data_IF_201418763742
#
_entry.id   IF_201418763742
#
_cell.length_a   1.000
_cell.length_b   1.000
_cell.length_c   1.000
_cell.angle_alpha   90.00
_cell.angle_beta   90.00
_cell.angle_gamma   90.00
#
_symmetry.space_group_name_H-M   'P 1'
#
loop_
_entity.id
_entity.type
_entity.pdbx_description
1 polymer ?
#
# COMPACT_ATOMS: atom_id res chain seq x y z
N UNK A 1 9.10 -26.46 8.12
CA UNK A 1 8.72 -25.07 7.89
C UNK A 1 8.03 -24.13 6.64
N UNK A 2 6.73 -23.45 7.11
CA UNK A 2 6.01 -22.96 5.98
C UNK A 2 7.48 -22.62 5.02
N UNK A 3 7.49 -21.66 3.73
CA UNK A 3 8.02 -21.22 3.34
C UNK A 3 6.77 -20.20 2.91
N UNK A 4 6.53 -19.57 3.93
CA UNK A 4 5.73 -18.17 3.72
C UNK A 4 6.54 -16.78 3.02
N UNK A 5 6.31 -16.67 2.03
CA UNK A 5 6.88 -15.27 1.34
C UNK A 5 6.58 -13.92 2.11
N UNK A 6 8.13 -13.75 3.31
CA UNK A 6 7.29 -12.78 4.31
C UNK A 6 7.06 -11.40 3.55
N UNK A 7 7.60 -10.75 2.69
CA UNK A 7 6.93 -9.74 1.58
C UNK A 7 5.89 -10.03 1.30
N UNK A 8 4.81 -11.40 0.93
CA UNK A 8 3.70 -11.30 0.27
C UNK A 8 2.77 -11.23 2.00
N UNK A 9 2.80 -11.78 2.79
CA UNK A 9 2.45 -11.69 4.13
C UNK A 9 2.54 -9.89 4.40
N UNK A 10 3.90 -9.60 4.42
CA UNK A 10 3.51 -8.22 5.24
C UNK A 10 2.48 -6.74 4.18
N UNK A 11 3.10 -7.14 2.56
CA UNK A 11 2.26 -6.48 1.82
C UNK A 11 0.73 -6.85 2.15
N UNK A 12 0.28 -7.81 1.94
CA UNK A 12 -1.39 -8.28 2.21
C UNK A 12 -1.90 -7.89 3.61
N UNK A 13 -0.93 -7.39 4.30
CA UNK A 13 -1.56 -6.88 5.74
C UNK A 13 -1.74 -5.72 5.74
N UNK A 14 -0.21 -4.87 5.26
CA UNK A 14 -0.33 -3.47 4.38
C UNK A 14 -1.58 -3.20 4.01
N UNK A 15 -1.88 -4.25 2.65
CA UNK A 15 -3.17 -3.46 2.14
C UNK A 15 -3.92 -3.00 2.99
N UNK A 16 -4.60 -4.76 4.14
CA UNK A 16 -5.68 -4.51 4.90
C UNK A 16 -5.96 -3.16 5.63
N UNK A 17 -4.90 -2.45 6.17
CA UNK A 17 -4.40 -1.35 6.87
C UNK A 17 -5.31 -0.08 5.93
N UNK A 18 -4.39 -0.31 4.57
CA UNK A 18 -4.94 0.81 3.46
C UNK A 18 -6.23 0.99 3.23
N UNK A 19 -7.06 -0.31 3.38
CA UNK A 19 -8.36 -0.74 3.10
C UNK A 19 -9.17 0.12 4.38
N UNK A 20 -9.13 -0.40 5.43
CA UNK A 20 -9.34 0.50 6.78
C UNK A 20 -9.14 2.26 7.14
N UNK A 21 -8.25 2.30 6.72
CA UNK A 21 -7.90 3.67 6.57
C UNK A 21 -8.87 4.59 5.33
N UNK A 22 -9.12 4.12 3.96
CA UNK A 22 -9.84 4.65 2.98
C UNK A 22 -11.36 4.44 3.78
N UNK A 23 -11.91 3.63 4.31
CA UNK A 23 -13.41 3.46 4.85
C UNK A 23 -13.43 4.23 5.76
N UNK A 24 -12.36 4.82 7.34
CA UNK A 24 -12.62 5.92 7.61
C UNK A 24 -12.74 7.05 7.04
N UNK A 25 -11.74 6.97 6.01
CA UNK A 25 -11.86 8.70 5.08
C UNK A 25 -12.84 9.11 4.81
N UNK A 26 -13.41 8.04 4.26
CA UNK A 26 -14.96 8.00 3.19
C UNK A 26 -15.82 8.12 4.40
N UNK A 27 -15.93 7.46 5.37
CA UNK A 27 -17.31 7.91 6.48
C UNK A 27 -16.84 8.72 6.89
N UNK A 28 -16.22 9.61 7.89
CA UNK A 28 -15.87 10.45 8.61
C UNK A 28 -15.45 11.49 8.61
N UNK A 29 -14.58 11.37 7.41
CA UNK A 29 -14.25 12.97 6.93
C UNK A 29 -14.62 13.30 5.61
N UNK A 30 -15.52 12.61 5.12
CA UNK A 30 -16.17 12.59 3.42
C UNK A 30 -14.78 13.41 2.97
N UNK A 31 -13.55 12.79 2.73
CA UNK A 31 -12.38 13.09 2.19
C UNK A 31 -12.49 11.56 0.34
N UNK A 32 -12.59 11.57 -0.38
CA UNK A 32 -13.10 10.79 -1.30
C UNK A 32 -12.04 10.60 -2.67
N UNK A 33 -11.72 11.80 -2.97
CA UNK A 33 -10.19 11.76 -3.97
C UNK A 33 -8.96 11.41 -3.55
N UNK A 34 -8.63 11.53 -2.30
CA UNK A 34 -6.92 11.36 -2.01
C UNK A 34 -6.99 9.62 -1.55
N UNK A 35 -8.14 9.72 -0.86
CA UNK A 35 -8.31 8.45 -0.26
C UNK A 35 -8.23 7.06 -1.21
N UNK A 36 -9.25 7.70 -2.39
CA UNK A 36 -8.87 6.94 -3.88
C UNK A 36 -8.18 6.49 -4.43
N UNK A 37 -7.22 7.38 -4.51
CA UNK A 37 -5.60 7.14 -5.50
C UNK A 37 -5.25 6.46 -3.93
N UNK A 38 -5.38 6.88 -2.71
CA UNK A 38 -4.13 5.75 -1.81
C UNK A 38 -4.90 4.63 -1.77
N UNK A 39 -5.91 4.09 -1.99
CA UNK A 39 -6.51 2.70 -1.99
C UNK A 39 -6.43 1.98 -2.78
N UNK A 40 -6.12 2.87 -4.54
CA UNK A 40 -5.53 2.09 -5.54
C UNK A 40 -3.90 1.50 -5.15
N UNK A 41 -3.12 2.56 -5.00
CA UNK A 41 -1.93 2.45 -5.01
C UNK A 41 -1.30 1.66 -3.98
N UNK A 42 -1.94 1.59 -2.41
CA UNK A 42 -1.70 0.70 -1.21
C UNK A 42 -1.89 -0.96 -1.25
N UNK A 43 -3.14 -0.91 -2.25
CA UNK A 43 -3.61 -2.13 -2.40
C UNK A 43 -3.07 -2.73 -3.51
N UNK A 44 -2.41 -2.07 -4.66
CA UNK A 44 -1.68 -2.21 -5.70
C UNK A 44 -0.42 -3.17 -5.74
N UNK A 45 0.51 -2.41 -4.73
CA UNK A 45 1.33 -2.95 -4.01
C UNK A 45 1.88 -4.63 -3.46
N UNK A 46 0.39 -4.87 -2.89
CA UNK A 46 0.62 -6.50 -2.58
C UNK A 46 -0.15 -7.16 -4.04
N UNK A 47 -0.81 -7.03 -4.36
CA UNK A 47 -1.38 -7.20 -5.78
C UNK A 47 0.08 -7.55 -6.44
N UNK A 48 0.91 -6.72 -6.81
CA UNK A 48 1.82 -6.79 -7.76
C UNK A 48 2.82 -8.08 -7.09
N UNK A 49 3.24 -7.91 -5.99
CA UNK A 49 3.86 -8.73 -5.26
C UNK A 49 3.56 -10.39 -5.53
N UNK A 50 1.63 -10.49 -5.22
CA UNK A 50 1.37 -11.80 -5.47
C UNK A 50 1.49 -12.45 -6.93
N UNK A 51 1.41 -11.37 -8.21
CA UNK A 51 1.89 -11.88 -9.22
C UNK A 51 3.20 -12.23 -9.00
N UNK A 52 4.19 -11.37 -8.81
CA UNK A 52 5.65 -12.28 -8.59
C UNK A 52 5.60 -13.12 -8.42
N UNK A 53 4.70 -14.00 -7.24
CA UNK A 53 5.07 -15.37 -7.16
C UNK A 53 4.77 -15.88 -7.96
N UNK A 54 4.19 -15.79 -8.59
CA UNK A 54 3.68 -16.84 -10.40
C UNK A 54 4.37 -16.61 -11.27
N UNK A 55 5.10 -15.58 -10.97
CA UNK A 55 6.05 -14.81 -12.47
C UNK A 55 6.78 -16.10 -13.46
N UNK A 56 6.87 -16.22 -15.15
CA UNK A 56 7.15 -17.20 -15.30
C UNK A 56 8.34 -17.08 -15.69
N UNK A 57 8.81 -16.43 -15.39
CA UNK A 57 10.96 -15.99 -15.71
C UNK A 57 11.19 -14.98 -14.75
N UNK A 58 12.52 -15.17 -14.32
CA UNK A 58 13.11 -13.81 -13.44
C UNK A 58 12.93 -12.14 -13.44
N UNK A 59 12.84 -12.11 -15.45
CA UNK A 59 12.41 -10.57 -16.15
C UNK A 59 10.99 -10.51 -15.32
N UNK A 60 10.52 -11.22 -15.78
CA UNK A 60 9.18 -11.02 -14.94
C UNK A 60 8.60 -10.48 -13.71
N UNK A 61 9.22 -11.31 -12.76
CA UNK A 61 9.13 -11.88 -11.19
C UNK A 61 9.76 -9.50 -11.46
N UNK A 62 11.08 -9.54 -11.55
CA UNK A 62 11.86 -8.51 -11.51
C UNK A 62 10.77 -6.93 -11.98
N UNK A 63 10.09 -7.12 -12.84
CA UNK A 63 9.34 -6.45 -13.12
C UNK A 63 7.73 -6.05 -12.47
N UNK A 64 7.45 -7.07 -11.74
CA UNK A 64 6.51 -7.02 -10.96
C UNK A 64 6.65 -6.65 -9.69
N UNK A 65 8.03 -7.10 -9.21
CA UNK A 65 8.43 -6.16 -7.90
C UNK A 65 9.30 -4.40 -8.10
N UNK A 66 9.40 -4.22 -9.55
CA UNK A 66 9.73 -2.82 -9.84
C UNK A 66 8.03 -2.17 -9.79
N UNK A 67 7.31 -2.25 -10.36
CA UNK A 67 5.89 -2.13 -10.02
C UNK A 67 5.26 -2.08 -8.62
N UNK A 68 5.47 -2.77 -8.24
CA UNK A 68 5.41 -2.99 -6.53
C UNK A 68 5.99 -2.02 -5.83
N UNK A 69 7.20 -1.62 -6.06
CA UNK A 69 7.96 -0.73 -5.69
C UNK A 69 7.56 0.66 -6.16
N UNK A 70 7.19 0.87 -7.29
CA UNK A 70 6.26 2.00 -7.84
C UNK A 70 5.12 2.62 -6.86
N UNK A 71 4.55 1.37 -6.61
CA UNK A 71 3.20 1.64 -6.01
C UNK A 71 3.47 1.70 -4.74
N UNK A 72 4.32 1.42 -4.17
CA UNK A 72 4.69 1.68 -2.97
C UNK A 72 6.00 3.42 -2.86
N UNK A 73 6.10 3.73 -3.23
CA UNK A 73 6.00 5.15 -3.44
C UNK A 73 5.28 6.41 -4.04
N UNK A 74 3.94 5.88 -4.19
CA UNK A 74 2.58 6.70 -4.64
C UNK A 74 2.35 6.19 -3.72
N UNK A 75 2.19 4.94 -3.09
CA UNK A 75 1.30 5.09 -1.49
C UNK A 75 1.88 6.17 -0.27
N UNK A 76 3.35 6.11 -0.47
CA UNK A 76 3.88 6.73 0.92
C UNK A 76 3.71 8.54 0.36
N UNK A 77 3.37 9.04 -0.96
CA UNK A 77 3.25 10.31 -1.11
C UNK A 77 1.50 10.79 -0.95
N UNK A 78 0.91 9.76 -0.99
CA UNK A 78 -0.74 9.98 -0.97
C UNK A 78 -1.29 9.81 0.69
N UNK A 79 0.20 9.51 1.23
CA UNK A 79 -0.34 9.48 3.42
C UNK A 79 0.76 10.52 3.57
N UNK A 80 1.95 10.67 2.89
CA UNK A 80 2.01 12.64 3.35
C UNK A 80 0.81 13.35 3.01
N UNK A 81 0.23 13.59 1.91
CA UNK A 81 -0.52 14.52 1.34
C UNK A 81 -1.48 14.27 2.30
N UNK A 82 -1.87 13.21 2.72
CA UNK A 82 -3.22 12.97 4.16
C UNK A 82 -3.05 13.75 5.14
N UNK A 83 -1.48 13.67 5.68
CA UNK A 83 -0.72 13.84 6.50
C UNK A 83 -1.03 15.72 6.81
N UNK A 84 0.01 16.15 5.96
CA UNK A 84 -0.15 17.64 5.46
C UNK A 84 -1.53 18.41 5.79
N UNK A 85 -2.85 17.81 5.41
CA UNK A 85 -3.84 18.24 5.26
C UNK A 85 -4.83 18.09 5.88
N UNK A 86 -4.12 17.50 7.12
CA UNK A 86 -4.83 17.33 8.53
C UNK A 86 -6.27 16.14 8.28
N UNK A 87 -6.25 15.58 7.63
CA UNK A 87 -7.10 14.63 7.29
C UNK A 87 -6.77 12.91 8.14
N UNK A 88 -5.50 12.72 8.14
CA UNK A 88 -5.05 11.52 9.05
C UNK A 88 -4.09 11.96 10.15
N UNK A 89 -4.40 11.18 11.46
CA UNK A 89 -3.09 11.30 12.64
C UNK A 89 -2.16 11.46 11.86
N UNK A 90 -0.19 12.41 12.46
CA UNK A 90 0.72 11.90 11.82
C UNK A 90 1.09 10.79 12.36
N UNK A 91 0.84 9.73 13.79
CA UNK A 91 0.95 8.50 14.42
C UNK A 91 0.73 7.59 13.17
N UNK A 92 -0.19 7.46 13.21
CA UNK A 92 -1.29 7.00 11.98
C UNK A 92 0.02 7.00 10.41
N UNK A 93 0.35 8.37 10.01
CA UNK A 93 0.45 8.18 8.77
C UNK A 93 2.15 7.77 8.96
N UNK A 94 2.74 7.99 10.27
CA UNK A 94 4.31 7.34 9.82
C UNK A 94 4.73 6.49 10.09
N UNK A 95 3.21 5.57 10.62
CA UNK A 95 3.02 3.81 11.08
C UNK A 95 2.70 3.15 9.77
N UNK A 96 2.33 4.20 9.16
CA UNK A 96 1.98 3.26 7.54
C UNK A 96 3.13 4.08 6.43
N UNK A 97 3.89 4.67 6.96
CA UNK A 97 4.41 5.33 5.86
C UNK A 97 5.85 4.52 6.12
N UNK A 98 6.27 3.81 7.62
CA UNK A 98 7.30 3.50 7.88
C UNK A 98 7.04 1.48 7.27
N UNK A 99 5.57 1.04 7.35
CA UNK A 99 5.14 -0.02 6.79
C UNK A 99 5.42 -0.45 4.95
N UNK A 100 5.29 0.74 4.47
CA UNK A 100 5.46 1.41 3.02
C UNK A 100 7.09 0.94 2.49
N UNK A 101 7.82 1.20 3.50
CA UNK A 101 9.33 1.21 3.52
C UNK A 101 9.67 -0.27 3.33
#
# INVERSE_FOLDING_TARGET
>A
MNNENPLLSKSYDFALQIVKLYQELTKNKREYVLSKQLLRAGTSVGANIAEANGAISKADFSAKISIAYKESLETKYWLNLLKDSEYIELSIANGLIEKAD
#
